data_IF_127329976482
#
_entry.id   IF_127329976482
#
_cell.length_a   1.000
_cell.length_b   1.000
_cell.length_c   1.000
_cell.angle_alpha   90.00
_cell.angle_beta   90.00
_cell.angle_gamma   90.00
#
_symmetry.space_group_name_H-M   'P 1'
#
loop_
_entity.id
_entity.type
_entity.pdbx_description
1 polymer ?
#
# COMPACT_ATOMS: atom_id res chain seq x y z
N UNK A 1 0.23 -39.49 -17.09
CA UNK A 1 0.46 -38.66 -18.30
C UNK A 1 1.96 -38.87 -17.61
N UNK A 2 3.24 -39.32 -18.48
CA UNK A 2 4.30 -39.13 -17.60
C UNK A 2 4.90 -37.72 -17.88
N UNK A 3 5.52 -36.80 -16.51
CA UNK A 3 5.81 -36.00 -16.31
C UNK A 3 7.05 -35.56 -16.89
N UNK A 4 7.84 -35.38 -18.12
CA UNK A 4 8.91 -34.94 -18.64
C UNK A 4 10.08 -34.65 -17.64
N UNK A 5 10.92 -35.16 -17.21
CA UNK A 5 11.73 -34.72 -16.19
C UNK A 5 12.24 -32.56 -16.69
N UNK A 6 12.19 -32.01 -18.09
CA UNK A 6 12.01 -31.12 -17.95
C UNK A 6 11.07 -30.39 -17.61
N UNK A 7 9.79 -31.00 -17.68
CA UNK A 7 8.58 -30.08 -17.04
C UNK A 7 8.48 -30.62 -15.37
N UNK A 8 8.99 -31.19 -14.75
CA UNK A 8 9.98 -31.93 -13.37
C UNK A 8 10.40 -29.93 -13.14
N UNK A 9 11.44 -30.37 -13.83
CA UNK A 9 12.52 -29.25 -13.34
C UNK A 9 12.06 -27.74 -13.19
N UNK A 10 11.34 -27.50 -14.41
CA UNK A 10 11.01 -25.70 -14.23
C UNK A 10 9.28 -25.86 -13.84
N UNK A 11 8.57 -27.16 -13.36
CA UNK A 11 7.80 -26.90 -11.97
C UNK A 11 8.57 -26.55 -10.45
N UNK A 12 9.49 -27.42 -10.10
CA UNK A 12 10.49 -27.07 -9.04
C UNK A 12 10.89 -25.64 -9.30
N UNK A 13 11.58 -25.14 -10.40
CA UNK A 13 11.68 -23.78 -10.67
C UNK A 13 10.91 -22.47 -10.44
N UNK A 14 9.86 -22.86 -10.75
CA UNK A 14 8.82 -21.75 -10.32
C UNK A 14 8.42 -22.15 -8.46
N UNK A 15 8.13 -23.41 -8.27
CA UNK A 15 7.40 -23.36 -7.05
C UNK A 15 8.38 -22.84 -6.09
N UNK A 16 9.73 -22.57 -6.60
CA UNK A 16 11.04 -22.27 -5.31
C UNK A 16 10.79 -20.85 -6.00
N UNK A 17 10.78 -20.48 -6.94
CA UNK A 17 10.87 -18.29 -7.15
C UNK A 17 9.42 -18.32 -6.30
N UNK A 18 8.61 -18.98 -6.42
CA UNK A 18 6.83 -18.76 -5.71
C UNK A 18 7.23 -18.55 -3.82
N UNK A 19 7.99 -19.69 -3.89
CA UNK A 19 8.21 -19.63 -1.98
C UNK A 19 9.21 -18.37 -1.97
N UNK A 20 10.52 -18.34 -2.42
CA UNK A 20 11.00 -17.29 -2.32
C UNK A 20 10.62 -15.62 -2.44
N UNK A 21 9.45 -15.53 -3.13
CA UNK A 21 8.86 -14.42 -3.02
C UNK A 21 7.67 -14.03 -2.29
N UNK A 22 7.07 -15.33 -1.75
CA UNK A 22 6.09 -15.13 -0.62
C UNK A 22 6.82 -14.66 0.56
N UNK A 23 8.21 -15.31 0.66
CA UNK A 23 8.95 -15.85 2.17
C UNK A 23 9.08 -14.00 2.61
N UNK A 24 10.01 -13.32 1.07
CA UNK A 24 10.30 -11.73 1.14
C UNK A 24 9.18 -11.27 1.26
N UNK A 25 7.52 -11.19 0.67
CA UNK A 25 6.76 -10.56 1.01
C UNK A 25 6.42 -10.60 2.59
N UNK A 26 6.11 -12.09 3.13
CA UNK A 26 5.97 -12.31 4.66
C UNK A 26 6.97 -11.25 5.50
N UNK A 27 8.15 -11.63 4.85
CA UNK A 27 9.34 -10.87 6.30
C UNK A 27 9.02 -9.57 6.13
N UNK A 28 8.77 -8.74 5.05
CA UNK A 28 8.53 -7.50 4.48
C UNK A 28 7.94 -6.94 5.55
N UNK A 29 6.25 -7.72 5.98
CA UNK A 29 5.20 -6.86 6.48
C UNK A 29 5.37 -7.61 8.31
N UNK A 30 6.33 -8.78 8.49
CA UNK A 30 6.56 -8.58 9.77
C UNK A 30 7.56 -7.79 10.66
N UNK A 31 8.10 -6.76 9.51
CA UNK A 31 9.29 -5.90 9.96
C UNK A 31 8.34 -4.61 9.30
N UNK A 32 8.39 -4.36 8.54
CA UNK A 32 7.58 -2.84 7.96
C UNK A 32 6.36 -2.25 8.83
N UNK A 33 5.06 -3.37 8.97
CA UNK A 33 3.94 -2.83 10.30
C UNK A 33 4.31 -2.92 11.21
N UNK A 34 4.84 -3.53 12.07
CA UNK A 34 5.42 -3.71 13.59
C UNK A 34 6.18 -2.29 13.85
N UNK A 35 7.03 -1.66 12.84
CA UNK A 35 8.00 -1.31 12.89
C UNK A 35 7.57 0.53 12.95
N UNK A 36 6.46 0.47 11.78
CA UNK A 36 5.31 1.65 11.79
C UNK A 36 4.55 1.78 12.60
N UNK A 37 4.12 0.72 13.43
CA UNK A 37 2.80 0.94 14.70
C UNK A 37 3.45 1.55 15.73
N UNK A 38 5.41 1.24 15.83
CA UNK A 38 6.04 1.38 16.88
C UNK A 38 6.85 2.73 17.18
N UNK A 39 6.62 3.50 15.83
CA UNK A 39 7.08 4.58 15.64
C UNK A 39 6.13 5.56 15.80
N UNK A 40 4.71 5.12 15.61
CA UNK A 40 3.47 5.91 15.91
C UNK A 40 3.08 5.90 16.75
N UNK A 41 3.75 4.91 18.01
CA UNK A 41 3.04 4.81 19.47
C UNK A 41 4.56 5.97 20.03
N UNK A 42 5.69 5.68 19.71
CA UNK A 42 6.83 6.12 19.92
C UNK A 42 6.92 8.01 19.92
N UNK A 43 5.80 8.16 18.61
CA UNK A 43 6.00 9.66 18.27
C UNK A 43 4.71 10.24 19.09
N UNK A 44 3.70 9.74 19.88
CA UNK A 44 2.93 10.24 20.67
C UNK A 44 2.66 11.43 21.34
N UNK A 45 3.50 11.42 21.96
CA UNK A 45 4.22 13.28 22.35
C UNK A 45 4.09 14.10 21.99
N UNK A 46 5.15 13.55 20.24
CA UNK A 46 5.02 14.94 19.63
C UNK A 46 3.85 15.29 19.01
N UNK A 47 2.90 14.61 18.73
CA UNK A 47 1.86 14.71 18.29
C UNK A 47 1.23 15.94 19.00
N UNK A 48 1.28 15.48 20.26
CA UNK A 48 0.51 16.58 21.82
C UNK A 48 1.30 17.73 21.88
N UNK A 49 2.90 17.95 21.25
CA UNK A 49 3.37 19.38 21.67
C UNK A 49 3.18 19.98 19.93
N UNK A 50 3.66 19.18 18.86
CA UNK A 50 3.53 19.60 17.55
C UNK A 50 2.90 18.91 16.66
N UNK A 51 1.35 19.20 16.58
CA UNK A 51 0.76 18.00 15.30
C UNK A 51 1.26 18.11 13.97
N UNK A 52 1.45 19.44 13.66
CA UNK A 52 1.88 19.59 12.34
C UNK A 52 2.90 18.66 11.79
N UNK A 53 4.42 18.99 12.67
CA UNK A 53 5.51 18.23 12.97
C UNK A 53 5.29 16.38 12.71
N UNK A 54 4.00 15.92 13.47
CA UNK A 54 3.83 14.35 14.11
C UNK A 54 3.67 14.29 12.15
N UNK A 55 2.54 14.76 11.78
CA UNK A 55 1.42 14.52 10.48
C UNK A 55 2.83 14.35 9.49
N UNK A 56 3.61 15.39 9.76
CA UNK A 56 4.74 15.49 8.49
C UNK A 56 5.58 14.41 8.52
N UNK A 57 6.10 13.84 9.62
CA UNK A 57 6.99 12.38 9.94
C UNK A 57 6.31 11.59 9.56
N UNK A 58 4.86 11.68 9.87
CA UNK A 58 4.30 10.36 9.73
C UNK A 58 4.01 9.77 8.44
N UNK A 59 3.45 10.96 7.72
CA UNK A 59 3.49 10.70 6.19
C UNK A 59 4.48 10.54 5.46
N UNK A 60 6.15 11.00 5.97
CA UNK A 60 7.22 10.14 5.60
C UNK A 60 7.14 8.57 5.74
N UNK A 61 7.30 8.30 6.73
CA UNK A 61 6.83 6.71 7.22
C UNK A 61 6.22 6.32 6.36
N UNK A 62 5.18 6.65 6.15
CA UNK A 62 3.75 5.96 5.55
C UNK A 62 4.09 5.91 4.36
N UNK A 63 5.08 7.00 3.34
CA UNK A 63 5.88 7.13 2.50
C UNK A 63 6.72 5.65 2.12
N UNK A 64 7.61 5.40 3.08
CA UNK A 64 8.31 4.64 2.86
C UNK A 64 7.93 2.62 3.45
N UNK A 65 7.07 2.80 3.88
CA UNK A 65 6.10 1.59 4.38
C UNK A 65 5.54 1.29 3.06
N UNK A 66 4.77 2.21 1.99
CA UNK A 66 4.31 1.98 0.69
C UNK A 66 5.38 2.11 -0.67
N UNK A 67 6.55 2.34 -0.08
CA UNK A 67 8.00 2.41 -0.95
C UNK A 67 8.57 1.02 -0.85
N UNK A 68 7.49 -0.17 0.28
CA UNK A 68 8.22 -1.46 0.49
C UNK A 68 7.38 -2.15 -0.24
N UNK A 69 5.92 -2.01 -0.36
CA UNK A 69 5.02 -2.24 -1.36
C UNK A 69 4.95 -2.24 -2.55
N UNK A 70 5.75 -0.88 -3.25
CA UNK A 70 6.04 -0.85 -4.48
C UNK A 70 6.82 -2.04 -4.54
N UNK A 71 7.87 -2.54 -3.77
CA UNK A 71 9.10 -3.37 -4.37
C UNK A 71 8.27 -4.85 -4.42
N UNK A 72 7.68 -5.18 -3.97
CA UNK A 72 6.42 -5.92 -4.19
C UNK A 72 6.42 -6.59 -5.96
N UNK A 73 6.14 -5.29 -6.33
CA UNK A 73 5.78 -5.46 -8.12
C UNK A 73 7.29 -5.90 -8.66
N UNK A 74 8.47 -5.29 -8.25
CA UNK A 74 9.53 -5.31 -8.60
C UNK A 74 9.90 -6.76 -8.37
N UNK A 75 10.42 -7.03 -6.85
CA UNK A 75 10.05 -8.86 -6.96
C UNK A 75 9.74 -9.45 -7.65
N UNK A 76 8.48 -9.00 -8.22
CA UNK A 76 7.52 -10.45 -8.96
C UNK A 76 7.60 -9.81 -10.30
N UNK A 77 9.08 -8.89 -10.70
CA UNK A 77 9.25 -9.14 -12.25
C UNK A 77 8.49 -8.08 -12.78
N UNK A 78 7.59 -7.10 -12.37
CA UNK A 78 7.01 -6.76 -13.49
C UNK A 78 7.67 -5.09 -13.03
N UNK A 79 7.60 -4.88 -14.59
CA UNK A 79 7.98 -3.58 -14.87
C UNK A 79 6.78 -2.93 -15.30
N UNK A 80 6.50 -1.84 -14.91
CA UNK A 80 5.61 -0.46 -14.85
C UNK A 80 5.62 0.53 -15.82
N UNK A 81 4.87 0.92 -17.07
CA UNK A 81 5.00 2.18 -18.18
C UNK A 81 3.95 2.75 -17.88
N UNK A 82 4.20 4.27 -17.42
CA UNK A 82 3.54 5.01 -17.25
C UNK A 82 2.92 5.95 -18.95
N UNK A 83 1.38 6.19 -19.31
CA UNK A 83 2.01 6.86 -20.45
C UNK A 83 0.61 7.55 -20.24
N UNK A 84 0.53 9.11 -21.03
CA UNK A 84 -0.35 9.90 -20.61
C UNK A 84 0.45 11.68 -20.15
N UNK A 85 0.13 12.39 -19.16
CA UNK A 85 0.25 13.47 -18.76
C UNK A 85 0.96 13.27 -17.31
N UNK A 86 2.14 13.91 -17.26
CA UNK A 86 2.71 13.98 -15.95
C UNK A 86 1.99 14.33 -14.75
N UNK A 87 1.97 13.74 -13.73
CA UNK A 87 1.12 13.79 -12.74
C UNK A 87 1.79 14.79 -12.12
N UNK A 88 3.29 15.15 -11.67
CA UNK A 88 3.97 15.76 -11.26
C UNK A 88 3.47 17.05 -11.03
N UNK A 89 2.81 17.92 -11.48
CA UNK A 89 2.91 19.15 -12.21
C UNK A 89 1.09 19.44 -10.89
N UNK A 90 0.53 18.19 -10.57
CA UNK A 90 -0.84 18.47 -9.77
C UNK A 90 -0.61 17.72 -8.08
N UNK A 91 0.81 17.82 -8.27
CA UNK A 91 1.47 16.29 -6.92
C UNK A 91 1.00 16.88 -5.01
N UNK A 92 1.10 18.56 -5.23
CA UNK A 92 0.66 19.12 -4.09
C UNK A 92 -0.60 19.81 -4.47
N UNK A 93 -1.23 19.55 -5.40
CA UNK A 93 -3.04 19.97 -5.41
C UNK A 93 -4.23 19.09 -4.74
N UNK A 94 -4.98 19.57 -3.86
CA UNK A 94 -6.02 18.78 -3.62
C UNK A 94 -6.79 17.76 -4.66
N UNK A 95 -6.47 16.78 -5.21
CA UNK A 95 -7.09 15.94 -6.16
C UNK A 95 -7.92 14.77 -5.87
N UNK A 96 -8.63 13.69 -6.27
CA UNK A 96 -9.26 12.78 -6.28
C UNK A 96 -8.76 11.71 -7.64
N UNK A 97 -7.84 10.85 -7.06
CA UNK A 97 -7.06 9.85 -7.83
C UNK A 97 -8.65 8.76 -8.05
N UNK A 98 -8.82 8.31 -9.56
CA UNK A 98 -10.06 7.42 -9.51
C UNK A 98 -9.01 6.59 -10.62
N UNK A 99 -9.06 4.98 -9.99
CA UNK A 99 -8.30 4.26 -10.64
C UNK A 99 -9.75 3.18 -10.95
N UNK A 100 -10.04 2.27 -11.85
CA UNK A 100 -10.35 0.95 -12.31
C UNK A 100 -9.47 -0.16 -10.46
N UNK A 101 -10.17 -0.89 -10.66
CA UNK A 101 -9.72 -1.87 -9.38
C UNK A 101 -10.15 -3.83 -10.03
N UNK A 102 -8.93 -3.95 -10.31
CA UNK A 102 -9.12 -5.50 -10.61
C UNK A 102 -8.30 -6.40 -9.79
N UNK A 103 -7.64 -5.76 -9.26
CA UNK A 103 -7.05 -6.79 -8.18
C UNK A 103 -5.96 -6.19 -6.59
N UNK A 104 -5.78 -6.77 -5.42
CA UNK A 104 -4.82 -6.12 -4.60
C UNK A 104 -3.51 -6.08 -5.22
N UNK A 105 -2.98 -7.17 -6.05
CA UNK A 105 -1.69 -5.94 -6.80
C UNK A 105 -1.98 -4.47 -7.60
N UNK A 106 -2.84 -4.09 -7.83
CA UNK A 106 -2.95 -2.84 -8.32
C UNK A 106 -2.29 -1.88 -7.53
N UNK A 107 -2.47 -1.47 -6.34
CA UNK A 107 -1.67 -1.44 -5.04
C UNK A 107 0.21 -1.43 -5.23
N UNK A 108 0.33 -2.05 -5.64
CA UNK A 108 1.91 -2.62 -6.11
C UNK A 108 2.36 -1.80 -6.93
N UNK A 109 1.00 -1.94 -7.90
CA UNK A 109 1.72 -1.14 -9.08
C UNK A 109 1.55 0.56 -9.16
N UNK A 110 0.59 0.67 -8.97
CA UNK A 110 0.46 2.60 -8.42
C UNK A 110 1.11 2.76 -7.49
N UNK A 111 2.00 1.93 -6.48
CA UNK A 111 3.13 2.63 -5.34
C UNK A 111 4.57 2.89 -6.50
N UNK A 112 4.54 1.53 -7.75
CA UNK A 112 5.59 1.70 -8.27
C UNK A 112 5.33 2.95 -9.46
N UNK A 113 4.27 3.53 -9.52
CA UNK A 113 4.26 4.75 -10.29
C UNK A 113 4.29 5.90 -9.48
N UNK A 114 3.81 5.99 -8.23
CA UNK A 114 3.95 7.47 -7.55
C UNK A 114 5.07 7.38 -6.69
N UNK A 115 5.46 6.65 -6.15
CA UNK A 115 6.69 6.90 -5.39
C UNK A 115 7.94 7.97 -5.57
N UNK A 116 8.36 7.85 -6.46
CA UNK A 116 8.92 9.32 -6.97
C UNK A 116 8.13 10.56 -7.51
N UNK A 117 7.47 10.41 -7.16
CA UNK A 117 6.45 11.68 -7.52
C UNK A 117 5.94 12.86 -6.07
N UNK A 118 7.17 13.41 -5.79
CA UNK A 118 7.01 14.44 -4.62
C UNK A 118 6.29 13.71 -3.85
N UNK A 119 5.43 14.42 -2.56
CA UNK A 119 4.94 14.35 -1.58
C UNK A 119 3.88 13.30 -1.91
N UNK A 120 3.22 13.27 -3.50
CA UNK A 120 2.01 12.22 -3.43
C UNK A 120 1.60 10.93 -2.55
N UNK A 121 2.44 10.08 -2.83
CA UNK A 121 2.33 8.83 -1.56
C UNK A 121 2.12 9.28 -0.13
N UNK A 122 2.48 10.13 0.36
CA UNK A 122 2.53 10.76 1.63
C UNK A 122 1.40 11.46 2.40
N UNK A 123 0.88 12.29 1.43
CA UNK A 123 -0.13 12.61 1.65
C UNK A 123 -1.65 12.07 0.76
N UNK A 124 -1.45 11.06 0.18
CA UNK A 124 -2.68 10.35 0.38
C UNK A 124 -3.94 9.71 0.87
N UNK A 125 -4.30 9.62 0.63
CA UNK A 125 -6.03 8.73 1.59
C UNK A 125 -6.28 7.80 0.90
N UNK A 126 -6.91 6.40 1.21
CA UNK A 126 -6.93 5.92 0.92
C UNK A 126 -7.84 5.28 1.26
N UNK A 127 -9.60 4.80 0.62
CA UNK A 127 -10.86 4.71 0.59
C UNK A 127 -11.19 3.12 0.70
N UNK A 128 -11.15 2.93 1.53
CA UNK A 128 -11.62 0.90 1.49
C UNK A 128 -12.44 0.64 1.97
N UNK A 129 -13.06 -0.63 1.55
CA UNK A 129 -14.30 -1.39 2.62
C UNK A 129 -13.85 -1.63 4.18
N UNK A 130 -14.75 -1.74 4.93
CA UNK A 130 -15.33 -1.46 6.35
C UNK A 130 -13.61 -2.81 6.65
N UNK A 131 -14.33 -4.00 6.28
CA UNK A 131 -14.06 -5.61 6.40
C UNK A 131 -12.44 -5.38 6.26
N UNK A 132 -11.57 -4.44 5.67
CA UNK A 132 -10.59 -4.07 5.32
C UNK A 132 -9.26 -3.22 7.18
N UNK A 133 -9.82 -2.70 7.53
CA UNK A 133 -9.67 -2.47 9.10
C UNK A 133 -9.07 -3.37 10.08
N UNK A 134 -9.45 -4.87 9.44
CA UNK A 134 -9.20 -5.31 10.63
C UNK A 134 -7.68 -6.43 10.23
N UNK A 135 -7.25 -5.61 8.98
CA UNK A 135 -6.01 -6.18 7.93
C UNK A 135 -4.94 -5.41 8.81
N UNK A 136 -3.64 -6.09 8.52
CA UNK A 136 -2.14 -6.02 8.96
C UNK A 136 -1.95 -4.25 8.08
N UNK A 137 -2.91 -3.75 6.87
CA UNK A 137 -2.74 -2.48 6.16
C UNK A 137 -4.02 -1.58 6.35
N UNK A 138 -4.77 -2.18 7.00
CA UNK A 138 -6.19 -1.74 7.81
C UNK A 138 -5.87 -1.01 9.00
N UNK A 139 -4.51 -1.55 9.79
CA UNK A 139 -4.45 -0.65 10.88
C UNK A 139 -3.14 0.50 10.77
N UNK A 140 -2.57 -0.32 9.16
CA UNK A 140 -1.58 1.51 9.20
C UNK A 140 -2.33 2.28 8.97
N UNK A 141 -3.47 2.17 7.78
CA UNK A 141 -4.20 2.96 7.26
C UNK A 141 -5.71 3.55 8.61
N UNK A 142 -5.96 3.24 9.68
CA UNK A 142 -6.53 3.89 10.62
C UNK A 142 -5.74 4.52 11.37
N UNK A 143 -4.20 4.61 11.74
CA UNK A 143 -3.58 5.33 12.09
C UNK A 143 -3.32 6.84 11.19
N UNK A 144 -3.21 6.52 9.80
CA UNK A 144 -2.91 7.66 8.85
C UNK A 144 -4.06 8.33 8.54
N UNK A 145 -5.53 7.78 9.12
CA UNK A 145 -6.49 8.21 8.93
C UNK A 145 -7.32 8.46 7.94
N UNK A 146 -7.03 7.54 7.01
CA UNK A 146 -7.62 6.80 5.72
C UNK A 146 -9.11 6.59 5.57
N UNK A 147 -10.17 6.55 4.97
CA UNK A 147 -11.80 6.28 4.98
C UNK A 147 -11.97 5.26 4.72
N UNK A 148 -12.59 4.26 5.40
CA UNK A 148 -13.42 3.35 5.33
C UNK A 148 -14.47 3.39 5.37
N UNK A 149 -15.36 2.71 4.38
CA UNK A 149 -16.77 2.48 3.65
C UNK A 149 -17.73 1.43 3.73
N UNK A 150 -18.52 1.32 4.29
CA UNK A 150 -19.44 -0.19 4.04
C UNK A 150 -20.03 0.16 2.55
N UNK A 151 -19.91 -1.01 1.81
CA UNK A 151 -20.57 -0.78 0.50
C UNK A 151 -21.70 -1.62 0.51
N UNK A 152 -22.68 -0.95 -0.33
CA UNK A 152 -24.07 -1.51 -1.02
C UNK A 152 -24.98 0.04 -0.72
N UNK A 153 -26.32 -0.52 -1.38
CA UNK A 153 -27.23 0.92 -1.19
C UNK A 153 -27.87 0.54 -0.13
N UNK A 154 -27.85 -0.33 1.00
CA UNK A 154 -28.99 -0.09 2.16
C UNK A 154 -28.01 0.92 3.46
N UNK A 155 -26.26 0.93 3.10
CA UNK A 155 -25.71 1.66 3.91
C UNK A 155 -25.53 3.22 3.15
N UNK A 156 -25.26 3.56 1.87
CA UNK A 156 -24.75 4.91 1.14
C UNK A 156 -25.62 5.98 1.88
N UNK A 157 -27.10 5.69 2.60
CA UNK A 157 -27.07 7.15 3.26
C UNK A 157 -26.68 7.33 5.01
N UNK A 158 -26.00 6.34 5.13
CA UNK A 158 -25.47 6.48 6.61
C UNK A 158 -23.89 6.50 6.56
N UNK A 159 -23.31 6.30 5.49
CA UNK A 159 -21.96 6.68 5.26
C UNK A 159 -21.21 7.94 5.81
N UNK A 160 -22.15 9.06 5.56
CA UNK A 160 -21.99 10.30 6.32
C UNK A 160 -22.55 10.70 7.70
N UNK A 161 -23.30 10.14 8.02
CA UNK A 161 -23.92 10.41 9.62
C UNK A 161 -22.91 10.20 10.49
N UNK A 162 -22.33 11.16 10.99
CA UNK A 162 -21.12 10.93 12.18
C UNK A 162 -21.68 10.04 13.33
#
# INVERSE_FOLDING_TARGET
MAITVEKAQRAGYIFLKAMLRFSFMVANNLVAIPSYILYMIVLQPLRLLDNKWFWYIEGVLFKWLLAMVASWGWWAGYTVMEWGDDIRTVSEDEALMLVNHQATGDICTLMMCLQDKGTVVRQMMWLMDHIFKYTNFGIVSLIHGDFFIRQGKAYRSQQLVL
#
